data_IF_719956818109
#
_entry.id   IF_719956818109
#
_cell.length_a   1.000
_cell.length_b   1.000
_cell.length_c   1.000
_cell.angle_alpha   90.00
_cell.angle_beta   90.00
_cell.angle_gamma   90.00
#
_symmetry.space_group_name_H-M   'P 1'
#
loop_
_entity.id
_entity.type
_entity.pdbx_description
1 polymer ?
#
# COMPACT_ATOMS: atom_id res chain seq x y z
N UNK A 1 -18.99 -27.01 21.39
CA UNK A 1 -18.44 -26.63 19.76
C UNK A 1 -17.12 -27.38 19.59
N UNK A 2 -17.31 -28.25 19.04
CA UNK A 2 -15.40 -29.09 18.48
C UNK A 2 -15.10 -27.35 18.07
N UNK A 3 -13.63 -27.86 19.23
CA UNK A 3 -12.60 -26.11 18.99
C UNK A 3 -11.27 -27.12 17.85
N UNK A 4 -11.73 -28.39 17.60
CA UNK A 4 -10.79 -28.73 16.55
C UNK A 4 -10.85 -28.45 14.95
N UNK A 5 -11.23 -27.85 14.51
CA UNK A 5 -11.65 -27.51 13.14
C UNK A 5 -10.40 -26.70 12.48
N UNK A 6 -9.88 -26.84 11.51
CA UNK A 6 -8.78 -26.18 11.32
C UNK A 6 -9.41 -24.95 10.59
N UNK A 7 -8.65 -23.70 10.47
CA UNK A 7 -8.67 -22.60 10.45
C UNK A 7 -8.88 -22.29 8.26
N UNK A 8 -10.10 -22.28 7.81
CA UNK A 8 -10.25 -22.52 6.54
C UNK A 8 -8.98 -22.02 5.24
N UNK A 9 -8.63 -21.06 5.71
CA UNK A 9 -7.32 -20.49 5.29
C UNK A 9 -6.10 -21.04 5.27
N UNK A 10 -5.85 -22.28 6.34
CA UNK A 10 -4.48 -22.83 6.20
C UNK A 10 -3.78 -22.35 6.83
N UNK A 11 -3.79 -21.37 7.83
CA UNK A 11 -3.01 -20.89 8.76
C UNK A 11 -2.24 -21.23 9.50
N UNK A 12 -1.09 -21.49 9.42
CA UNK A 12 -0.03 -22.16 10.30
C UNK A 12 0.55 -21.32 11.26
N UNK A 13 0.80 -21.89 12.66
CA UNK A 13 2.03 -21.14 13.72
C UNK A 13 3.19 -21.31 12.75
N UNK A 14 3.91 -20.01 13.38
CA UNK A 14 5.30 -19.86 12.94
C UNK A 14 6.32 -20.59 13.32
N UNK A 15 6.12 -21.45 13.98
CA UNK A 15 7.13 -22.42 14.48
C UNK A 15 7.22 -23.94 14.16
N UNK A 16 5.81 -24.11 13.71
CA UNK A 16 5.18 -25.14 13.20
C UNK A 16 4.48 -25.40 12.20
N UNK A 17 4.47 -26.63 11.11
CA UNK A 17 3.09 -26.74 10.01
C UNK A 17 1.88 -26.76 10.66
N UNK A 18 1.44 -26.86 12.45
CA UNK A 18 0.48 -27.00 12.88
C UNK A 18 -0.36 -26.02 12.45
N UNK A 19 -1.64 -26.38 11.91
CA UNK A 19 -2.78 -25.71 11.82
C UNK A 19 -3.26 -24.87 12.98
N UNK A 20 -3.64 -23.46 12.65
CA UNK A 20 -4.48 -22.52 13.67
C UNK A 20 -6.21 -22.80 13.45
N UNK A 21 -6.79 -23.38 15.05
CA UNK A 21 -8.16 -23.21 14.94
C UNK A 21 -8.62 -22.64 14.90
N UNK A 22 -9.84 -22.76 14.37
CA UNK A 22 -10.91 -21.87 13.92
C UNK A 22 -11.92 -21.16 15.16
N UNK A 23 -11.54 -19.95 15.33
CA UNK A 23 -12.25 -19.70 16.72
C UNK A 23 -12.86 -18.63 16.61
N UNK A 24 -13.04 -17.96 15.39
CA UNK A 24 -14.34 -16.81 14.81
C UNK A 24 -15.00 -17.71 13.84
N UNK A 25 -15.93 -18.34 13.30
CA UNK A 25 -16.58 -19.24 12.88
C UNK A 25 -15.11 -19.95 12.12
N UNK A 26 -15.34 -19.67 10.60
CA UNK A 26 -14.34 -20.94 9.88
C UNK A 26 -13.07 -20.26 10.07
N UNK A 27 -12.71 -19.49 10.76
CA UNK A 27 -11.85 -18.54 10.82
C UNK A 27 -10.49 -18.36 12.12
N UNK A 28 -9.27 -18.50 12.20
CA UNK A 28 -9.00 -18.01 13.15
C UNK A 28 -8.27 -17.13 13.79
N UNK A 29 -7.89 -16.64 14.88
CA UNK A 29 -7.80 -15.28 15.86
C UNK A 29 -6.96 -14.22 14.96
N UNK A 30 -6.36 -14.77 14.32
CA UNK A 30 -5.23 -14.63 13.26
C UNK A 30 -6.11 -13.74 11.78
N UNK A 31 -6.49 -14.30 11.63
CA UNK A 31 -7.74 -14.08 10.36
C UNK A 31 -8.29 -12.76 10.76
N UNK A 32 -9.12 -12.88 11.73
CA UNK A 32 -10.29 -12.33 12.83
C UNK A 32 -9.48 -10.79 12.85
N UNK A 33 -7.80 -11.07 13.78
CA UNK A 33 -7.11 -9.95 14.35
C UNK A 33 -6.97 -8.92 12.77
N UNK A 34 -6.72 -9.34 11.67
CA UNK A 34 -5.97 -8.58 10.66
C UNK A 34 -6.91 -8.34 10.33
N UNK A 35 -8.26 -8.20 10.31
CA UNK A 35 -9.71 -7.28 9.21
C UNK A 35 -9.74 -6.81 10.50
N UNK A 36 -9.71 -6.77 11.80
CA UNK A 36 -10.37 -6.11 12.82
C UNK A 36 -9.27 -4.52 12.80
N UNK A 37 -7.76 -4.86 12.63
CA UNK A 37 -6.82 -4.17 12.74
C UNK A 37 -6.97 -3.16 11.55
N UNK A 38 -6.89 -3.77 10.48
CA UNK A 38 -7.53 -3.02 9.26
C UNK A 38 -8.63 -2.00 9.13
N UNK A 39 -9.67 -2.19 9.85
CA UNK A 39 -10.49 -1.35 10.02
C UNK A 39 -10.90 -0.90 11.26
N UNK A 40 -9.37 -0.69 11.99
CA UNK A 40 -9.49 0.02 13.00
C UNK A 40 -8.40 1.07 12.07
N UNK A 41 -7.59 0.82 11.26
CA UNK A 41 -6.94 1.96 10.86
C UNK A 41 -7.42 2.80 9.98
N UNK A 42 -8.20 2.38 8.93
CA UNK A 42 -9.14 2.85 7.76
C UNK A 42 -9.68 4.34 7.99
N UNK A 43 -10.08 4.68 9.39
CA UNK A 43 -11.08 5.93 9.30
C UNK A 43 -9.63 7.24 9.50
N UNK A 44 -8.74 6.70 10.08
CA UNK A 44 -7.40 7.45 10.14
C UNK A 44 -6.68 7.52 8.61
N UNK A 45 -6.56 6.81 8.37
CA UNK A 45 -5.97 7.08 6.79
C UNK A 45 -6.54 7.41 5.98
N UNK A 46 -7.82 7.35 5.63
CA UNK A 46 -8.95 8.37 5.09
C UNK A 46 -8.50 9.54 5.07
N UNK A 47 -8.56 10.01 6.79
CA UNK A 47 -8.22 11.74 7.50
C UNK A 47 -6.59 12.30 6.29
N UNK A 48 -5.79 11.00 6.87
CA UNK A 48 -4.46 11.63 6.00
C UNK A 48 -4.51 11.27 4.40
N UNK A 49 -5.00 10.49 3.58
CA UNK A 49 -5.29 10.76 2.38
C UNK A 49 -5.96 11.82 2.04
N UNK A 50 -7.26 12.12 2.54
CA UNK A 50 -7.54 13.33 1.98
C UNK A 50 -7.06 15.11 2.74
N UNK A 51 -6.04 15.04 3.36
CA UNK A 51 -5.08 15.80 3.68
C UNK A 51 -4.46 15.88 2.68
N UNK A 52 -3.68 15.08 1.76
CA UNK A 52 -3.07 15.74 0.71
C UNK A 52 -4.18 15.69 -0.41
N UNK A 53 -5.14 15.67 -0.61
CA UNK A 53 -6.09 16.06 -1.67
C UNK A 53 -6.23 17.54 -1.91
N UNK A 54 -6.65 18.48 -0.66
CA UNK A 54 -7.01 19.71 -0.62
C UNK A 54 -5.43 20.57 0.20
N UNK A 55 -4.04 20.53 -0.27
CA UNK A 55 -3.29 21.27 1.07
C UNK A 55 -3.40 22.49 0.60
N UNK A 56 -4.16 23.37 0.88
CA UNK A 56 -4.35 24.38 0.60
C UNK A 56 -6.09 25.00 2.10
N UNK A 57 -6.12 23.65 2.38
CA UNK A 57 -7.33 23.57 3.61
C UNK A 57 -6.50 23.91 4.90
N UNK A 58 -5.47 24.18 4.85
CA UNK A 58 -4.94 25.20 6.00
C UNK A 58 -6.26 25.57 7.17
N UNK A 59 -6.01 25.66 8.46
CA UNK A 59 -7.20 26.04 9.07
C UNK A 59 -7.58 27.06 9.37
N UNK A 60 -9.23 27.08 9.31
CA UNK A 60 -9.87 28.50 8.91
C UNK A 60 -9.65 29.60 10.54
N UNK A 61 -8.38 29.17 11.46
CA UNK A 61 -8.09 29.99 11.80
C UNK A 61 -6.54 30.87 11.91
N UNK A 62 -6.23 30.53 10.89
CA UNK A 62 -4.91 31.65 10.91
C UNK A 62 -4.77 32.28 9.47
N UNK A 63 -5.10 33.31 9.52
CA UNK A 63 -4.80 34.30 8.72
C UNK A 63 -3.47 34.26 8.07
N UNK A 64 -3.11 34.06 6.97
CA UNK A 64 -1.83 34.11 6.30
C UNK A 64 -2.46 35.02 5.26
N UNK A 65 -2.21 36.29 5.31
CA UNK A 65 -2.44 37.14 4.99
C UNK A 65 -1.43 37.00 3.54
N UNK A 66 -1.45 36.11 2.51
CA UNK A 66 -0.85 35.98 1.42
C UNK A 66 -1.53 37.21 0.60
N UNK A 67 -0.84 38.50 0.17
CA UNK A 67 -0.87 39.55 -0.47
C UNK A 67 -0.34 39.16 -1.85
N UNK A 68 -0.33 37.99 -2.41
CA UNK A 68 0.69 37.51 -4.02
C UNK A 68 -0.22 35.81 -4.41
N UNK A 69 -0.57 36.63 -5.88
CA UNK A 69 -1.01 35.33 -6.54
C UNK A 69 -0.60 33.93 -7.02
N UNK A 70 -0.19 33.54 -5.38
CA UNK A 70 0.37 31.86 -5.36
C UNK A 70 -1.24 31.39 -6.08
N UNK A 71 -0.72 30.71 -7.33
CA UNK A 71 -2.01 30.04 -7.55
C UNK A 71 -2.24 28.41 -6.34
N UNK A 72 -3.47 28.21 -6.48
CA UNK A 72 -3.80 26.96 -5.53
C UNK A 72 -3.37 25.82 -5.82
N UNK A 73 -2.37 25.46 -5.06
CA UNK A 73 -1.50 24.02 -4.92
C UNK A 73 -2.42 23.00 -5.91
N UNK A 74 -1.43 22.46 -6.56
CA UNK A 74 -2.54 21.08 -7.83
C UNK A 74 -3.19 20.74 -7.14
N UNK A 75 -4.09 20.10 -7.27
CA UNK A 75 -5.55 18.66 -6.82
C UNK A 75 -4.58 17.61 -6.85
N UNK A 76 -4.32 16.94 -6.26
CA UNK A 76 -3.82 15.51 -5.83
C UNK A 76 -5.12 14.58 -6.62
N UNK A 77 -4.96 13.65 -7.61
CA UNK A 77 -5.96 13.19 -8.32
C UNK A 77 -5.65 11.97 -7.50
N UNK A 78 -4.84 11.41 -7.70
CA UNK A 78 -4.43 9.66 -6.83
C UNK A 78 -4.73 10.00 -5.30
N UNK A 79 -4.67 10.49 -4.56
CA UNK A 79 -5.06 10.57 -3.32
C UNK A 79 -6.45 10.81 -3.09
N UNK A 80 -7.02 11.63 -4.19
CA UNK A 80 -8.73 11.37 -4.23
C UNK A 80 -9.29 10.26 -4.68
N UNK A 81 -8.32 9.86 -5.42
CA UNK A 81 -8.80 8.63 -6.50
C UNK A 81 -8.60 7.19 -5.14
N UNK A 82 -7.74 7.16 -4.63
CA UNK A 82 -7.51 6.17 -3.08
C UNK A 82 -8.16 6.51 -2.18
N UNK A 83 -8.98 7.61 -1.68
CA UNK A 83 -9.35 8.02 -0.94
C UNK A 83 -11.05 7.46 -1.15
N UNK A 84 -11.60 7.95 -2.53
CA UNK A 84 -12.79 6.66 -2.95
C UNK A 84 -12.99 5.87 -2.86
N UNK A 85 -11.56 5.28 -3.48
CA UNK A 85 -11.69 3.48 -3.75
C UNK A 85 -12.01 2.90 -2.40
N UNK A 86 -11.25 3.54 -0.99
CA UNK A 86 -11.41 3.12 0.36
C UNK A 86 -13.22 3.38 0.54
N UNK A 87 -13.44 4.47 0.48
CA UNK A 87 -14.78 4.65 0.78
C UNK A 87 -16.10 3.53 -0.10
N UNK A 88 -15.97 3.46 -0.90
CA UNK A 88 -16.45 2.30 -1.80
C UNK A 88 -16.43 1.33 -1.68
N UNK A 89 -15.11 0.37 -1.36
CA UNK A 89 -15.28 -0.44 -0.61
C UNK A 89 -15.45 -1.14 0.75
N UNK A 90 -15.72 0.10 1.34
CA UNK A 90 -16.22 -0.30 2.99
C UNK A 90 -17.95 0.04 2.75
N UNK A 91 -18.51 1.10 2.16
CA UNK A 91 -19.55 1.01 1.50
C UNK A 91 -20.39 -0.45 0.70
N UNK A 92 -19.62 -1.44 -0.17
CA UNK A 92 -19.92 -2.39 -0.57
C UNK A 92 -20.28 -3.73 0.85
N UNK A 93 -19.12 -3.08 1.46
CA UNK A 93 -18.87 -4.31 2.39
C UNK A 93 -19.91 -4.47 3.41
N UNK A 94 -20.17 -3.15 3.82
CA UNK A 94 -21.44 -2.85 4.56
C UNK A 94 -22.44 -3.31 3.65
N UNK A 95 -23.23 -2.78 2.75
CA UNK A 95 -24.21 -3.23 1.94
C UNK A 95 -24.54 -5.12 1.34
N UNK A 96 -23.60 -5.91 1.56
CA UNK A 96 -23.30 -7.04 1.35
C UNK A 96 -23.47 -7.51 2.66
N UNK A 97 -22.49 -7.39 3.76
CA UNK A 97 -23.10 -8.09 4.75
C UNK A 97 -24.21 -7.56 5.93
N UNK A 98 -24.70 -6.50 5.56
CA UNK A 98 -25.74 -5.74 5.91
C UNK A 98 -26.95 -6.92 5.43
N UNK A 99 -27.14 -7.59 4.37
CA UNK A 99 -27.73 -8.33 3.16
C UNK A 99 -27.46 -9.39 3.87
N UNK A 100 -26.64 -10.38 4.08
CA UNK A 100 -26.61 -11.45 5.07
C UNK A 100 -27.26 -11.49 6.42
N UNK A 101 -26.67 -10.77 7.33
CA UNK A 101 -27.57 -10.47 8.14
C UNK A 101 -28.72 -10.34 8.55
N UNK A 102 -29.70 -9.32 7.55
CA UNK A 102 -31.02 -9.06 7.37
C UNK A 102 -31.09 -7.60 8.47
N UNK A 103 -30.09 -7.04 8.61
CA UNK A 103 -29.70 -5.60 9.28
C UNK A 103 -29.75 -4.66 8.41
N UNK A 104 -30.11 -3.06 9.35
CA UNK A 104 -29.68 -2.40 8.17
C UNK A 104 -28.57 -1.71 8.44
N UNK A 105 -27.77 -1.38 7.11
CA UNK A 105 -26.38 -1.00 6.87
C UNK A 105 -26.32 0.60 7.69
N UNK A 106 -25.03 0.74 8.09
CA UNK A 106 -24.73 2.29 8.83
C UNK A 106 -25.41 3.44 7.71
N UNK A 107 -26.15 4.27 8.28
CA UNK A 107 -26.45 5.85 7.67
C UNK A 107 -25.65 5.96 6.64
N UNK A 108 -24.83 6.07 6.45
CA UNK A 108 -23.46 6.72 5.53
C UNK A 108 -23.59 6.02 4.61
N UNK A 109 -23.33 4.40 4.33
CA UNK A 109 -23.23 3.55 3.36
C UNK A 109 -24.47 3.70 2.97
N UNK A 110 -26.08 4.17 3.20
CA UNK A 110 -27.25 4.07 2.74
C UNK A 110 -27.21 5.54 2.03
N UNK A 111 -26.59 6.11 2.69
CA UNK A 111 -26.32 7.35 1.97
C UNK A 111 -25.53 8.05 0.95
N UNK A 112 -24.73 7.13 0.76
CA UNK A 112 -23.60 7.35 -0.48
C UNK A 112 -23.93 7.33 -1.60
N UNK A 113 -23.20 8.14 -2.67
CA UNK A 113 -23.80 8.33 -3.60
C UNK A 113 -23.55 7.66 -4.73
N UNK A 114 -24.61 7.53 -5.34
CA UNK A 114 -24.32 6.30 -6.34
C UNK A 114 -24.97 6.81 -7.49
N UNK A 115 -24.16 6.21 -8.34
CA UNK A 115 -24.89 6.23 -10.23
C UNK A 115 -26.21 5.14 -10.54
N UNK A 116 -26.53 5.25 -11.69
CA UNK A 116 -28.12 5.19 -11.65
C UNK A 116 -27.63 3.81 -12.00
N UNK A 117 -26.81 2.83 -12.26
CA UNK A 117 -25.92 1.24 -12.08
C UNK A 117 -25.56 0.46 -10.83
N UNK A 118 -25.59 1.69 -9.71
CA UNK A 118 -25.58 1.22 -7.79
C UNK A 118 -24.23 1.59 -7.70
N UNK A 119 -22.93 1.56 -8.72
CA UNK A 119 -22.09 2.12 -8.52
C UNK A 119 -22.01 3.57 -7.27
N UNK A 120 -20.78 2.88 -6.21
CA UNK A 120 -20.50 4.37 -5.45
C UNK A 120 -19.31 5.40 -6.10
N UNK A 121 -20.03 5.99 -6.09
CA UNK A 121 -19.04 7.38 -6.66
C UNK A 121 -18.04 7.84 -5.97
N UNK A 122 -18.14 8.19 -4.81
CA UNK A 122 -17.09 8.41 -3.56
C UNK A 122 -17.71 9.37 -2.58
N UNK A 123 -16.76 10.17 -2.07
CA UNK A 123 -16.73 10.92 -1.35
C UNK A 123 -16.69 12.42 -2.40
N UNK A 124 -18.17 13.40 -1.91
CA UNK A 124 -18.62 14.51 -2.27
C UNK A 124 -17.09 15.29 -2.44
N UNK A 125 -16.69 16.13 -3.40
CA UNK A 125 -15.40 17.05 -3.95
C UNK A 125 -15.02 18.02 -2.82
N UNK A 126 -16.19 18.42 -1.75
CA UNK A 126 -15.80 19.48 -0.67
C UNK A 126 -15.60 18.74 0.51
N UNK A 127 -15.64 17.03 0.72
CA UNK A 127 -15.13 16.65 1.67
C UNK A 127 -14.29 16.87 2.46
N UNK A 128 -14.14 17.22 3.89
CA UNK A 128 -13.03 17.49 4.62
C UNK A 128 -12.49 16.55 4.78
N UNK A 129 -11.22 16.35 5.97
CA UNK A 129 -10.38 15.10 6.33
C UNK A 129 -11.18 14.67 7.38
N UNK A 130 -11.37 15.35 8.22
CA UNK A 130 -12.34 15.07 9.69
C UNK A 130 -13.93 14.63 9.23
N UNK A 131 -14.47 15.11 8.21
CA UNK A 131 -16.07 14.29 7.94
C UNK A 131 -15.52 12.96 6.97
N UNK A 132 -14.63 13.07 6.30
CA UNK A 132 -13.91 11.53 5.48
C UNK A 132 -13.81 10.72 6.51
N UNK A 133 -13.00 10.99 7.38
CA UNK A 133 -12.37 9.95 8.99
C UNK A 133 -14.14 9.44 9.15
N UNK A 134 -14.69 11.00 9.71
CA UNK A 134 -15.94 10.12 10.00
C UNK A 134 -16.89 9.28 9.80
N UNK A 135 -16.98 9.70 8.49
CA UNK A 135 -17.88 8.83 7.44
C UNK A 135 -17.06 7.13 7.58
N UNK A 136 -16.02 7.14 7.75
CA UNK A 136 -15.25 5.65 7.27
C UNK A 136 -15.42 4.73 8.69
N UNK A 137 -15.25 5.79 10.06
CA UNK A 137 -15.32 5.71 11.36
C UNK A 137 -16.94 4.92 11.79
N UNK A 138 -17.57 5.17 10.86
CA UNK A 138 -18.86 4.76 11.23
C UNK A 138 -19.16 3.65 10.16
N UNK A 139 -18.60 3.33 9.29
CA UNK A 139 -18.67 1.82 8.63
C UNK A 139 -18.29 0.95 8.83
N UNK A 140 -16.77 1.63 9.52
CA UNK A 140 -15.21 0.75 9.70
C UNK A 140 -16.15 0.36 11.28
N UNK A 141 -16.78 1.01 12.37
CA UNK A 141 -17.37 0.61 13.62
C UNK A 141 -18.48 -0.38 13.40
N UNK A 142 -19.38 0.13 12.54
CA UNK A 142 -20.69 -1.20 12.30
C UNK A 142 -19.73 -2.76 11.70
N UNK A 143 -19.38 -2.69 11.13
CA UNK A 143 -18.35 -4.09 10.76
C UNK A 143 -17.63 -4.62 11.80
N UNK A 144 -16.81 -3.97 12.46
CA UNK A 144 -16.28 -4.56 13.60
C UNK A 144 -17.39 -5.22 14.30
N UNK A 145 -18.11 -4.23 14.91
CA UNK A 145 -19.25 -5.04 16.37
C UNK A 145 -19.82 -6.15 15.81
N UNK A 146 -20.23 -6.51 14.07
CA UNK A 146 -20.12 -7.43 13.71
C UNK A 146 -19.27 -8.56 12.80
N UNK A 147 -18.11 -8.84 13.32
CA UNK A 147 -17.26 -9.19 12.58
C UNK A 147 -17.34 -10.70 13.23
N UNK A 148 -17.72 -10.69 14.14
CA UNK A 148 -17.43 -12.11 14.42
C UNK A 148 -18.94 -13.05 14.16
N UNK A 149 -20.20 -12.42 13.87
CA UNK A 149 -21.34 -12.94 13.21
C UNK A 149 -20.89 -13.31 11.71
N UNK A 150 -19.99 -12.11 10.72
CA UNK A 150 -19.69 -12.37 9.32
C UNK A 150 -18.99 -13.50 9.25
N UNK A 151 -17.93 -13.53 10.41
CA UNK A 151 -16.91 -14.85 9.87
C UNK A 151 -17.85 -16.26 10.04
N UNK A 152 -18.85 -16.12 10.61
CA UNK A 152 -19.87 -17.79 10.33
C UNK A 152 -20.30 -17.70 9.57
N UNK A 153 -20.79 -16.87 8.74
CA UNK A 153 -21.58 -16.62 7.21
C UNK A 153 -20.82 -16.83 6.09
N UNK A 154 -21.27 -17.22 4.75
CA UNK A 154 -20.64 -17.58 3.55
C UNK A 154 -19.34 -17.09 3.22
N UNK A 155 -18.33 -18.28 3.44
CA UNK A 155 -17.01 -18.44 3.67
C UNK A 155 -16.60 -17.96 2.28
N UNK A 156 -16.69 -17.84 1.24
CA UNK A 156 -16.33 -17.64 0.13
C UNK A 156 -16.04 -16.25 0.38
N UNK A 157 -17.44 -15.16 0.77
CA UNK A 157 -17.73 -13.69 0.56
C UNK A 157 -16.77 -13.32 1.77
N UNK A 158 -16.47 -14.11 2.96
CA UNK A 158 -15.75 -13.80 3.72
C UNK A 158 -14.32 -13.67 2.93
N UNK A 159 -13.70 -14.60 2.67
CA UNK A 159 -12.25 -14.93 1.68
C UNK A 159 -12.14 -13.52 1.45
N UNK A 160 -12.94 -13.47 -0.01
CA UNK A 160 -13.55 -11.82 -0.49
C UNK A 160 -13.11 -10.49 0.22
N UNK A 161 -14.06 -10.79 1.47
CA UNK A 161 -13.93 -9.30 2.20
C UNK A 161 -12.60 -9.24 2.54
N UNK A 162 -12.14 -10.45 2.86
CA UNK A 162 -10.77 -10.09 3.90
C UNK A 162 -9.53 -10.06 2.57
N UNK A 163 -9.42 -9.90 1.46
CA UNK A 163 -9.22 -10.02 0.12
C UNK A 163 -9.15 -7.99 0.24
N UNK A 164 -10.27 -7.76 0.04
CA UNK A 164 -10.63 -6.17 -0.28
C UNK A 164 -10.01 -5.17 1.24
N UNK A 165 -10.15 -5.92 1.96
CA UNK A 165 -9.33 -5.40 3.35
C UNK A 165 -8.23 -5.46 3.44
N UNK A 166 -7.65 -6.13 2.36
CA UNK A 166 -5.63 -6.20 2.30
C UNK A 166 -5.46 -4.78 1.48
N UNK A 167 -6.49 -3.92 0.21
CA UNK A 167 -6.07 -3.02 -0.02
C UNK A 167 -6.34 -2.13 1.13
N UNK A 168 -6.87 -1.83 2.25
CA UNK A 168 -6.25 -0.94 3.23
C UNK A 168 -4.97 -0.83 3.67
N UNK A 169 -4.56 -2.39 3.48
CA UNK A 169 -2.83 -2.70 4.18
C UNK A 169 -1.61 -1.46 2.97
N UNK A 170 -2.33 -2.35 1.57
CA UNK A 170 -1.72 -1.64 0.24
C UNK A 170 -2.19 0.06 0.45
N UNK A 171 -2.95 0.50 0.72
CA UNK A 171 -3.39 2.05 0.64
C UNK A 171 -2.46 2.68 1.83
N UNK A 172 -2.23 2.48 3.16
CA UNK A 172 -1.54 2.32 4.22
C UNK A 172 0.10 2.61 3.90
N UNK A 173 1.00 1.37 3.23
CA UNK A 173 2.16 1.25 2.54
C UNK A 173 2.12 2.51 1.72
N UNK A 174 1.30 2.90 0.82
CA UNK A 174 1.53 4.04 -0.14
C UNK A 174 1.59 5.59 0.44
N UNK A 175 0.32 5.31 1.47
CA UNK A 175 0.22 6.54 2.29
C UNK A 175 0.61 6.81 3.12
N UNK A 176 2.27 6.42 3.74
CA UNK A 176 2.81 6.37 5.20
C UNK A 176 2.55 7.64 5.95
N UNK A 177 2.16 7.56 7.27
CA UNK A 177 1.60 8.35 7.91
C UNK A 177 2.82 8.68 9.13
N UNK A 178 4.02 8.21 9.22
CA UNK A 178 5.19 7.98 9.79
C UNK A 178 6.14 7.95 8.67
N UNK A 179 6.86 8.91 8.75
CA UNK A 179 8.01 8.97 8.03
C UNK A 179 8.99 7.96 7.71
N UNK A 180 9.37 6.61 6.95
CA UNK A 180 9.90 5.88 6.57
C UNK A 180 10.39 6.14 5.46
N UNK A 181 12.15 6.00 5.70
CA UNK A 181 13.26 6.04 4.54
C UNK A 181 12.82 4.87 3.87
N UNK A 182 12.59 5.54 2.59
CA UNK A 182 13.07 4.82 1.61
C UNK A 182 14.71 4.10 1.10
N UNK A 183 14.85 2.93 1.30
CA UNK A 183 16.33 2.27 0.96
C UNK A 183 16.73 2.46 -0.22
N UNK A 184 17.73 3.01 -1.19
CA UNK A 184 18.13 3.37 -2.07
C UNK A 184 19.01 2.26 -2.74
N UNK A 185 18.84 1.20 -4.11
CA UNK A 185 19.71 0.55 -4.37
C UNK A 185 21.25 0.43 -4.47
N UNK A 186 21.88 1.90 -4.44
CA UNK A 186 23.16 1.96 -4.05
C UNK A 186 23.16 1.82 -2.58
N UNK A 187 24.79 1.19 -2.31
CA UNK A 187 25.60 1.21 -0.78
C UNK A 187 26.33 2.36 -0.71
N UNK A 188 26.55 3.01 0.70
CA UNK A 188 26.88 4.24 1.06
C UNK A 188 28.75 3.86 0.02
N UNK A 189 28.95 4.82 -0.52
CA UNK A 189 30.63 4.46 -0.98
C UNK A 189 31.46 5.45 -0.36
N UNK A 190 31.48 5.77 0.80
CA UNK A 190 32.04 6.11 1.50
C UNK A 190 33.29 4.89 1.95
N UNK A 191 34.99 4.83 1.98
CA UNK A 191 35.64 4.02 1.98
C UNK A 191 35.31 3.25 3.22
N UNK A 192 35.24 1.90 3.09
CA UNK A 192 34.96 0.82 3.64
C UNK A 192 33.27 0.63 4.49
N UNK A 193 32.53 1.49 4.05
CA UNK A 193 31.17 2.15 4.72
C UNK A 193 29.82 0.80 4.19
N UNK A 194 30.00 0.71 2.91
CA UNK A 194 29.06 -0.57 2.00
C UNK A 194 27.34 -0.49 2.62
N UNK A 195 27.00 0.61 3.66
CA UNK A 195 25.89 0.43 4.68
C UNK A 195 24.45 0.66 3.60
N UNK A 196 23.34 0.43 3.82
CA UNK A 196 22.35 1.10 3.16
C UNK A 196 22.23 2.73 3.18
N UNK A 197 21.74 3.44 2.14
CA UNK A 197 21.37 4.25 2.00
C UNK A 197 19.88 4.61 2.36
N UNK A 198 19.67 5.67 3.69
CA UNK A 198 18.12 5.61 3.95
C UNK A 198 17.97 7.54 3.43
N UNK A 199 16.77 7.02 2.17
CA UNK A 199 16.50 8.60 1.84
C UNK A 199 15.03 8.97 2.58
N UNK A 200 15.07 10.12 3.01
CA UNK A 200 13.97 10.57 3.81
C UNK A 200 13.02 11.35 3.08
N UNK A 201 12.13 11.52 2.89
CA UNK A 201 11.44 12.36 2.14
C UNK A 201 11.12 14.10 2.39
N UNK A 202 11.67 14.87 1.79
CA UNK A 202 11.20 16.20 2.07
C UNK A 202 10.52 16.50 2.98
N UNK A 203 10.34 17.29 4.60
CA UNK A 203 9.50 17.24 5.74
C UNK A 203 8.88 18.40 6.04
N UNK A 204 8.75 19.71 4.99
CA UNK A 204 8.26 20.39 4.38
C UNK A 204 8.17 20.57 2.98
N UNK A 205 7.46 21.68 2.49
CA UNK A 205 7.38 21.80 1.45
C UNK A 205 8.48 22.86 0.74
N UNK A 206 9.82 23.18 0.22
CA UNK A 206 10.47 23.53 -0.09
C UNK A 206 11.51 23.29 0.37
N UNK A 207 11.52 22.26 1.38
CA UNK A 207 12.62 21.32 2.18
C UNK A 207 13.37 20.57 1.11
N UNK A 208 14.93 19.87 0.98
CA UNK A 208 15.15 18.99 0.79
C UNK A 208 15.24 17.64 0.77
N UNK A 209 15.29 16.66 0.28
CA UNK A 209 15.52 15.17 0.63
C UNK A 209 16.55 14.68 1.32
N UNK A 210 16.09 14.27 2.87
CA UNK A 210 16.95 14.33 3.60
C UNK A 210 18.09 12.80 2.79
N UNK A 211 19.34 12.76 2.62
CA UNK A 211 19.71 10.77 2.54
C UNK A 211 20.90 10.80 3.26
N UNK A 212 21.00 9.78 4.16
CA UNK A 212 21.99 9.31 5.16
C UNK A 212 22.61 8.40 4.83
N UNK A 213 23.17 7.20 5.24
CA UNK A 213 23.93 6.29 5.33
C UNK A 213 23.58 5.10 6.43
N UNK A 214 23.41 3.98 7.17
CA UNK A 214 23.08 3.41 8.52
C UNK A 214 24.12 4.17 9.29
N UNK A 215 25.75 4.29 8.87
CA UNK A 215 26.37 4.65 9.36
C UNK A 215 26.33 5.91 9.95
N UNK A 216 25.80 7.01 9.36
CA UNK A 216 25.30 8.12 9.75
C UNK A 216 26.22 9.30 8.68
N UNK A 217 26.51 8.70 7.41
CA UNK A 217 27.45 9.50 6.34
C UNK A 217 26.13 10.23 5.85
N UNK A 218 25.85 11.47 5.32
CA UNK A 218 25.03 12.75 5.15
C UNK A 218 25.11 12.86 3.16
N UNK A 219 24.71 12.63 2.38
CA UNK A 219 24.45 13.11 0.64
C UNK A 219 23.58 14.02 0.43
N UNK A 220 24.17 15.32 -0.52
CA UNK A 220 23.62 16.16 -0.62
C UNK A 220 22.58 15.33 -2.11
N UNK A 221 21.74 16.06 -2.35
CA UNK A 221 20.31 15.34 -3.72
C UNK A 221 21.49 14.88 -4.48
N UNK A 222 22.35 15.85 -5.20
CA UNK A 222 22.75 15.66 -6.63
C UNK A 222 23.90 15.23 -6.44
N UNK A 223 24.81 14.81 -5.42
CA UNK A 223 26.12 13.76 -4.87
C UNK A 223 24.85 12.42 -5.01
N UNK A 224 24.10 12.27 -4.33
CA UNK A 224 23.19 10.94 -4.10
C UNK A 224 22.78 10.06 -5.66
N UNK A 225 22.37 11.34 -6.72
CA UNK A 225 21.65 11.15 -7.75
C UNK A 225 22.76 10.93 -8.77
N UNK A 226 24.45 11.45 -8.58
CA UNK A 226 25.32 10.51 -9.38
C UNK A 226 25.51 9.75 -8.98
N UNK A 227 25.65 9.39 -7.81
CA UNK A 227 26.36 8.05 -7.29
C UNK A 227 25.18 6.64 -7.53
N UNK A 228 23.85 6.81 -7.37
CA UNK A 228 22.79 6.14 -7.83
C UNK A 228 22.96 6.04 -9.83
N UNK A 229 23.11 6.92 -10.22
CA UNK A 229 23.00 6.60 -11.63
C UNK A 229 24.44 5.86 -12.08
N UNK A 230 25.63 6.49 -11.41
CA UNK A 230 26.79 5.24 -11.64
C UNK A 230 26.81 3.94 -11.25
N UNK A 231 26.14 3.78 -9.73
CA UNK A 231 25.66 2.41 -9.50
C UNK A 231 24.96 1.71 -10.11
N UNK A 232 24.18 2.07 -10.90
CA UNK A 232 22.72 1.67 -12.11
C UNK A 232 23.68 1.18 -13.11
N UNK A 233 24.81 2.02 -13.59
CA UNK A 233 25.52 1.93 -15.26
C UNK A 233 26.17 0.66 -15.05
N UNK A 234 27.06 0.61 -13.75
CA UNK A 234 28.01 -0.34 -13.24
C UNK A 234 27.10 -2.10 -13.16
N UNK A 235 26.41 -1.96 -12.22
CA UNK A 235 25.13 -2.83 -12.42
C UNK A 235 25.16 -3.66 -13.75
N UNK A 236 24.30 -2.78 -14.96
CA UNK A 236 24.09 -2.79 -15.88
C UNK A 236 25.34 -3.78 -17.10
N UNK A 237 26.22 -2.85 -16.63
CA UNK A 237 27.52 -3.09 -17.27
C UNK A 237 28.04 -4.60 -16.98
N UNK A 238 28.28 -4.79 -15.55
CA UNK A 238 28.60 -5.84 -15.48
C UNK A 238 27.28 -7.28 -15.96
N UNK A 239 25.93 -7.00 -16.34
CA UNK A 239 24.99 -7.79 -15.72
C UNK A 239 25.30 -8.09 -17.38
N UNK A 240 25.65 -7.30 -18.55
CA UNK A 240 25.65 -7.35 -20.25
C UNK A 240 27.20 -8.29 -19.95
N UNK A 241 27.96 -7.73 -19.21
CA UNK A 241 29.19 -8.82 -18.91
C UNK A 241 29.05 -10.09 -18.92
N UNK A 242 28.41 -10.63 -17.73
CA UNK A 242 28.05 -11.67 -17.24
C UNK A 242 27.59 -12.67 -18.56
N UNK A 243 26.16 -11.91 -19.19
CA UNK A 243 25.35 -12.15 -19.98
C UNK A 243 26.44 -13.13 -21.09
N UNK A 244 27.19 -12.02 -21.75
CA UNK A 244 27.85 -12.14 -22.95
C UNK A 244 29.25 -13.54 -22.67
N UNK A 245 29.32 -13.88 -21.15
CA UNK A 245 29.91 -14.83 -20.64
C UNK A 245 29.93 -15.88 -20.84
N UNK A 246 27.97 -15.96 -20.37
CA UNK A 246 27.12 -17.18 -20.20
C UNK A 246 26.98 -17.64 -21.93
N UNK A 247 26.96 -17.02 -22.54
CA UNK A 247 26.86 -17.45 -24.21
C UNK A 247 27.37 -17.31 -25.05
N UNK A 248 28.78 -17.03 -23.83
CA UNK A 248 30.21 -17.69 -24.92
C UNK A 248 30.96 -19.01 -25.29
N UNK A 249 30.03 -20.11 -24.83
CA UNK A 249 30.27 -21.10 -24.78
C UNK A 249 29.38 -22.10 -25.69
N UNK A 250 28.14 -21.14 -26.11
CA UNK A 250 27.18 -21.66 -27.32
C UNK A 250 27.74 -20.73 -28.69
N UNK A 251 27.89 -19.65 -28.45
CA UNK A 251 28.85 -19.12 -29.44
C UNK A 251 30.01 -19.37 -30.04
N UNK A 252 30.70 -20.21 -29.06
CA UNK A 252 32.37 -21.16 -29.40
C UNK A 252 31.88 -22.13 -30.38
N UNK A 253 30.96 -23.59 -29.78
CA UNK A 253 30.21 -24.54 -30.29
C UNK A 253 29.62 -24.27 -31.60
N UNK A 254 28.78 -22.89 -31.88
CA UNK A 254 28.33 -22.43 -33.15
C UNK A 254 29.36 -22.24 -34.27
N UNK A 255 29.88 -21.63 -33.82
CA UNK A 255 31.48 -21.30 -34.39
C UNK A 255 32.09 -22.80 -35.07
N UNK A 256 32.75 -23.49 -33.96
CA UNK A 256 33.07 -25.07 -34.39
C UNK A 256 32.23 -26.16 -35.57
N UNK A 257 31.47 -26.24 -34.74
CA UNK A 257 29.86 -26.82 -35.76
C UNK A 257 30.43 -26.29 -37.12
N UNK A 258 30.27 -24.83 -37.54
CA UNK A 258 30.18 -24.15 -38.86
C UNK A 258 31.63 -24.47 -39.77
N UNK A 259 32.74 -24.47 -38.86
CA UNK A 259 34.36 -24.41 -39.62
C UNK A 259 34.38 -25.86 -39.91
N UNK A 260 33.77 -26.78 -38.97
CA UNK A 260 33.53 -28.12 -39.44
C UNK A 260 33.09 -28.97 -40.88
N UNK A 261 31.47 -28.15 -40.67
CA UNK A 261 31.23 -28.40 -42.22
C UNK A 261 31.30 -28.46 -43.03
N UNK A 262 32.14 -26.90 -43.28
CA UNK A 262 32.71 -25.91 -44.42
C UNK A 262 34.01 -26.71 -45.07
N UNK A 263 34.43 -28.06 -44.09
CA UNK A 263 35.69 -28.57 -44.75
C UNK A 263 35.01 -30.14 -45.53
N UNK A 264 33.48 -30.55 -44.80
CA UNK A 264 33.52 -31.41 -45.68
C UNK A 264 32.81 -31.42 -46.80
N UNK A 265 32.22 -30.40 -47.30
CA UNK A 265 31.49 -30.21 -48.59
C UNK A 265 32.89 -29.75 -49.71
#
# INVERSE_FOLDING_TARGET
MNYDVPCRRGCTRADSDDLLPARHGAYCARCWGRIEQALIQAPELASHILGHVNPGGAQVGERVSNSGDDAPLPFNETAHGDVNELYALLVYWCSIWADYLEVRPPAVARRAWRRRSGTVIGLPPTTTSEEGSQAVRYMTGWLRDRLDEILTLAPEDVDEFDEGIRDVWRMNARWPRVERPRFAAAPCVFDGCGQRLAVYPPAFPGDVQRIVCEAGHFYAPDEYDDMVATFVALRKAEGRKAQADAERPERVKATLIAKYLRRSA
#
